data_IF_625721482566
#
_entry.id   IF_625721482566
#
_cell.length_a   1.000
_cell.length_b   1.000
_cell.length_c   1.000
_cell.angle_alpha   90.00
_cell.angle_beta   90.00
_cell.angle_gamma   90.00
#
_symmetry.space_group_name_H-M   'P 1'
#
loop_
_entity.id
_entity.type
_entity.pdbx_description
1 polymer ?
#
# COMPACT_ATOMS: atom_id res chain seq x y z
N UNK A 1 9.63 -21.37 -2.43
CA UNK A 1 8.70 -21.15 -0.98
C UNK A 1 9.40 -20.86 -0.14
N UNK A 2 9.14 -19.34 0.66
CA UNK A 2 8.81 -19.52 2.21
C UNK A 2 8.66 -20.76 3.05
N UNK A 3 9.27 -21.33 4.31
CA UNK A 3 8.57 -21.91 5.29
C UNK A 3 7.35 -21.32 6.05
N UNK A 4 6.14 -21.58 6.37
CA UNK A 4 4.91 -21.11 6.55
C UNK A 4 5.26 -20.19 8.10
N UNK A 5 4.89 -18.87 8.33
CA UNK A 5 5.34 -18.19 9.84
C UNK A 5 4.51 -19.48 10.92
N UNK A 6 5.30 -18.80 11.90
CA UNK A 6 4.48 -19.93 13.01
C UNK A 6 3.72 -19.33 13.84
N UNK A 7 2.83 -20.48 14.01
CA UNK A 7 1.32 -19.98 14.33
C UNK A 7 0.82 -18.72 15.96
N UNK A 8 2.77 -19.24 17.11
CA UNK A 8 3.23 -18.20 17.74
C UNK A 8 2.95 -16.68 17.54
N UNK A 9 3.38 -16.42 16.08
CA UNK A 9 3.57 -14.68 15.67
C UNK A 9 1.95 -14.59 15.24
N UNK A 10 0.94 -15.04 15.56
CA UNK A 10 -0.57 -14.73 14.60
C UNK A 10 -1.19 -14.07 15.68
N UNK A 11 -1.36 -12.45 15.24
CA UNK A 11 -2.30 -11.30 15.81
C UNK A 11 -3.47 -10.93 15.09
N UNK A 12 -4.62 -10.44 16.03
CA UNK A 12 -5.64 -9.82 15.52
C UNK A 12 -5.24 -8.24 15.52
N UNK A 13 -6.10 -7.83 14.07
CA UNK A 13 -5.28 -6.24 14.58
C UNK A 13 -6.85 -5.72 13.95
N UNK A 14 -7.90 -4.90 14.60
CA UNK A 14 -8.87 -4.29 13.65
C UNK A 14 -10.15 -5.40 13.22
N UNK A 15 -9.81 -6.68 13.94
CA UNK A 15 -10.84 -7.62 13.80
C UNK A 15 -10.00 -8.71 12.09
N UNK A 16 -8.98 -8.04 11.88
CA UNK A 16 -8.10 -9.26 10.58
C UNK A 16 -7.34 -9.56 11.77
N UNK A 17 -7.38 -11.07 11.02
CA UNK A 17 -6.33 -12.13 11.79
C UNK A 17 -4.82 -12.27 10.69
N UNK A 18 -3.84 -11.37 11.27
CA UNK A 18 -2.80 -11.47 10.67
C UNK A 18 -1.83 -12.67 10.68
N UNK A 19 -1.14 -13.43 9.70
CA UNK A 19 0.01 -14.41 10.12
C UNK A 19 1.26 -13.85 10.93
N UNK A 20 1.45 -12.53 11.51
CA UNK A 20 2.72 -12.08 11.88
C UNK A 20 1.89 -10.66 12.00
N UNK A 21 2.47 -9.66 12.86
CA UNK A 21 3.06 -8.39 13.44
C UNK A 21 3.39 -7.52 12.69
N UNK A 22 3.89 -8.27 11.48
CA UNK A 22 4.89 -6.83 10.33
C UNK A 22 4.06 -6.73 9.63
N UNK A 23 3.68 -5.08 9.79
CA UNK A 23 3.13 -4.76 7.76
C UNK A 23 3.93 -4.31 7.57
N UNK A 24 3.82 -3.87 6.38
CA UNK A 24 4.76 -3.21 5.75
C UNK A 24 4.13 -1.83 4.75
N UNK A 25 4.67 -0.85 5.60
CA UNK A 25 3.88 0.60 4.97
C UNK A 25 3.73 0.73 4.02
N UNK A 26 2.48 1.62 3.57
CA UNK A 26 2.33 2.39 2.37
C UNK A 26 3.82 3.27 1.91
N UNK A 27 3.83 3.62 0.46
CA UNK A 27 5.12 4.02 0.04
C UNK A 27 6.82 2.71 0.06
N UNK A 28 6.51 1.97 0.51
CA UNK A 28 7.98 0.95 1.02
C UNK A 28 7.80 -0.21 0.05
N UNK A 29 6.44 -0.65 -0.44
CA UNK A 29 6.32 -1.81 -1.22
C UNK A 29 5.53 -1.50 -2.63
N UNK A 30 5.39 -0.85 -2.73
CA UNK A 30 4.64 -0.68 -4.21
C UNK A 30 3.12 -0.77 -3.92
N UNK A 31 2.90 -1.63 -4.30
CA UNK A 31 1.12 -2.43 -4.77
C UNK A 31 1.31 -3.67 -4.20
N UNK A 32 2.70 -4.26 -3.95
CA UNK A 32 2.85 -5.89 -3.00
C UNK A 32 3.23 -6.76 -4.11
N UNK A 33 3.50 -6.55 -5.09
CA UNK A 33 4.22 -6.98 -6.23
C UNK A 33 5.53 -6.86 -6.48
N UNK A 34 6.23 -5.70 -5.79
CA UNK A 34 7.27 -5.20 -6.46
C UNK A 34 8.20 -6.36 -5.88
N UNK A 35 8.01 -6.33 -4.58
CA UNK A 35 9.53 -7.55 -3.33
C UNK A 35 9.13 -8.88 -3.64
N UNK A 36 7.98 -9.06 -4.44
CA UNK A 36 7.92 -11.00 -5.03
C UNK A 36 9.19 -10.80 -5.57
N UNK A 37 9.69 -9.85 -6.37
CA UNK A 37 11.12 -10.09 -7.58
C UNK A 37 12.25 -10.28 -6.78
N UNK A 38 12.32 -10.10 -5.71
CA UNK A 38 13.22 -10.10 -4.60
C UNK A 38 14.01 -11.58 -3.71
N UNK A 39 14.77 -12.12 -4.24
CA UNK A 39 15.61 -13.32 -4.25
C UNK A 39 15.61 -13.55 -2.21
N UNK A 40 14.59 -14.92 -2.10
CA UNK A 40 14.19 -14.85 -0.43
C UNK A 40 13.20 -14.19 0.28
N UNK A 41 12.10 -13.40 -0.25
CA UNK A 41 11.52 -12.54 -0.09
C UNK A 41 9.93 -13.12 -0.25
N UNK A 42 8.94 -13.39 0.52
CA UNK A 42 7.45 -13.76 -0.14
C UNK A 42 6.44 -13.16 0.71
N UNK A 43 5.76 -12.23 0.53
CA UNK A 43 4.12 -11.68 0.62
C UNK A 43 3.65 -12.52 2.04
N UNK A 44 4.06 -13.75 1.73
CA UNK A 44 3.87 -14.92 3.06
C UNK A 44 4.48 -14.39 4.57
N UNK A 45 5.33 -13.77 4.17
CA UNK A 45 6.34 -13.02 5.52
C UNK A 45 5.83 -12.81 6.13
N UNK A 46 5.03 -11.86 5.84
CA UNK A 46 4.42 -10.64 6.40
C UNK A 46 2.95 -10.57 7.05
N UNK A 47 2.99 -10.25 7.58
CA UNK A 47 1.29 -10.31 8.26
C UNK A 47 0.06 -9.41 7.54
N UNK A 48 0.48 -8.16 6.80
CA UNK A 48 -0.40 -7.58 5.77
C UNK A 48 0.73 -6.40 5.16
N UNK A 49 0.11 -5.98 4.19
CA UNK A 49 1.00 -5.18 3.22
C UNK A 49 -0.19 -3.61 2.79
N UNK A 50 0.49 -2.49 3.47
CA UNK A 50 -0.67 -1.33 3.04
C UNK A 50 0.37 -0.83 1.56
N UNK A 51 -0.79 -1.28 0.24
CA UNK A 51 -1.08 -0.69 -0.84
C UNK A 51 -0.11 1.29 -0.99
N UNK A 52 0.37 1.21 -1.85
CA UNK A 52 0.31 2.52 -2.04
C UNK A 52 -0.48 3.66 -2.23
N UNK A 53 -0.05 4.78 -1.15
CA UNK A 53 -1.32 5.47 -1.14
C UNK A 53 -2.30 6.30 -2.84
N UNK A 54 -3.09 5.77 -2.92
CA UNK A 54 -3.79 5.58 -4.35
C UNK A 54 -4.89 7.18 -3.66
N UNK A 55 -4.84 7.75 -5.53
CA UNK A 55 -5.86 8.31 -5.37
C UNK A 55 -7.29 8.55 -6.29
N UNK A 56 -8.42 9.51 -6.25
CA UNK A 56 -9.37 9.09 -7.32
C UNK A 56 -8.67 8.74 -8.60
N UNK A 57 -8.00 10.33 -9.18
CA UNK A 57 -7.50 10.74 -10.68
C UNK A 57 -5.94 9.95 -10.35
N UNK A 58 -5.65 9.82 -11.52
CA UNK A 58 -3.74 9.62 -11.53
C UNK A 58 -2.91 10.52 -10.81
N UNK A 59 -1.85 10.66 -10.21
CA UNK A 59 -0.81 11.63 -10.47
C UNK A 59 0.74 11.08 -10.33
N UNK A 60 0.95 11.89 -11.05
CA UNK A 60 2.84 12.04 -11.69
C UNK A 60 3.59 11.84 -10.42
N UNK A 61 2.92 12.90 -9.23
CA UNK A 61 3.51 13.15 -8.13
C UNK A 61 4.44 14.31 -8.68
N UNK A 62 5.58 14.61 -7.86
CA UNK A 62 6.44 15.74 -8.12
C UNK A 62 7.67 15.29 -9.25
N UNK A 63 7.75 16.60 -9.51
CA UNK A 63 9.59 16.36 -10.66
C UNK A 63 10.78 15.38 -10.06
N UNK A 64 11.11 15.05 -10.73
CA UNK A 64 12.89 15.47 -10.33
C UNK A 64 13.41 16.39 -10.36
N UNK A 65 14.63 16.44 -9.36
CA UNK A 65 14.86 15.38 -8.38
C UNK A 65 14.21 15.57 -6.92
N UNK A 66 13.35 14.42 -7.03
CA UNK A 66 12.54 14.32 -5.57
C UNK A 66 13.09 12.93 -4.54
N UNK A 67 13.85 12.39 -5.02
CA UNK A 67 14.85 11.58 -3.87
C UNK A 67 16.51 12.41 -3.72
N UNK A 68 16.84 11.87 -2.24
CA UNK A 68 18.06 13.05 -2.16
C UNK A 68 18.73 12.15 -1.17
N UNK A 69 19.93 11.12 -1.20
CA UNK A 69 20.97 10.81 0.02
C UNK A 69 21.30 12.21 0.41
N UNK A 70 21.37 11.11 1.92
CA UNK A 70 22.42 11.93 3.22
C UNK A 70 22.98 11.35 4.17
N UNK A 71 24.24 11.76 4.35
CA UNK A 71 25.33 10.57 5.00
C UNK A 71 24.52 10.02 6.33
N UNK A 72 23.16 10.27 6.65
CA UNK A 72 22.34 9.57 7.79
C UNK A 72 21.28 8.89 7.00
N UNK A 73 20.60 9.00 5.88
CA UNK A 73 19.47 8.72 5.40
C UNK A 73 18.70 9.12 4.35
N UNK A 74 17.63 9.38 4.14
CA UNK A 74 16.93 9.67 2.93
C UNK A 74 16.04 10.76 2.87
N UNK A 75 15.86 11.86 1.66
CA UNK A 75 14.77 12.75 1.73
C UNK A 75 13.95 12.05 0.63
N UNK A 76 12.98 12.61 0.63
CA UNK A 76 12.04 12.15 -0.41
C UNK A 76 10.94 13.24 -0.34
N UNK A 77 10.31 13.54 -1.59
CA UNK A 77 9.10 14.48 -2.08
C UNK A 77 8.82 13.79 -3.14
N UNK A 78 7.77 12.53 -2.82
CA UNK A 78 7.39 11.61 -4.16
C UNK A 78 6.28 12.45 -4.67
N UNK A 79 5.30 12.94 -4.05
CA UNK A 79 3.95 13.43 -4.05
C UNK A 79 2.98 12.77 -3.93
N UNK A 80 2.65 11.97 -3.79
CA UNK A 80 1.63 10.58 -3.60
C UNK A 80 1.70 9.96 -5.16
N UNK A 81 2.79 10.03 -6.15
CA UNK A 81 2.80 9.27 -7.73
C UNK A 81 1.66 7.77 -7.65
N UNK A 82 0.54 7.80 -7.95
CA UNK A 82 -0.15 6.19 -8.32
C UNK A 82 -0.95 6.83 -9.66
N UNK A 83 -0.82 5.67 -10.09
CA UNK A 83 -1.98 5.57 -11.10
C UNK A 83 -3.63 5.52 -11.14
N UNK A 84 -3.77 6.24 -10.12
CA UNK A 84 -5.24 6.39 -9.74
C UNK A 84 -6.44 5.08 -9.29
N UNK A 85 -7.45 5.48 -8.40
CA UNK A 85 -7.75 4.31 -8.05
C UNK A 85 -8.59 3.40 -9.18
N UNK A 86 -9.01 3.42 -10.32
CA UNK A 86 -9.65 2.80 -11.27
C UNK A 86 -8.71 1.73 -11.99
N UNK A 87 -7.35 2.21 -11.88
CA UNK A 87 -6.50 1.62 -12.26
C UNK A 87 -5.70 0.57 -11.40
N UNK A 88 -5.46 0.72 -10.13
CA UNK A 88 -5.88 -0.17 -9.26
C UNK A 88 -6.42 -0.95 -9.02
N UNK A 89 -8.02 -0.70 -9.18
CA UNK A 89 -8.86 -1.91 -8.83
C UNK A 89 -8.94 -3.03 -10.36
N UNK A 90 -8.66 -2.51 -10.93
CA UNK A 90 -9.21 -2.87 -12.71
C UNK A 90 -8.01 -3.87 -12.93
N UNK A 91 -7.05 -3.42 -12.52
CA UNK A 91 -5.43 -4.14 -13.85
C UNK A 91 -4.44 -5.03 -12.28
N UNK A 92 -4.42 -3.90 -10.59
CA UNK A 92 -3.14 -4.18 -10.19
C UNK A 92 -3.87 -5.24 -9.29
N UNK A 93 -4.62 -5.10 -8.78
CA UNK A 93 -5.24 -5.87 -7.69
C UNK A 93 -5.78 -7.42 -8.43
N UNK A 94 -5.71 -7.44 -9.43
CA UNK A 94 -6.80 -8.54 -9.54
C UNK A 94 -4.67 -9.91 -10.11
N UNK A 95 -3.60 -8.91 -10.40
CA UNK A 95 -2.64 -9.72 -10.60
C UNK A 95 -1.90 -10.12 -8.83
N UNK A 96 -2.98 -9.59 -7.87
CA UNK A 96 -1.96 -10.22 -6.34
C UNK A 96 -2.87 -11.40 -5.92
N UNK A 97 -2.65 -12.16 -5.56
CA UNK A 97 -2.55 -13.05 -4.57
C UNK A 97 -2.88 -12.77 -3.00
N UNK A 98 -4.31 -13.06 -2.49
CA UNK A 98 -5.10 -12.56 -1.87
C UNK A 98 -4.94 -13.50 -1.05
N UNK A 99 -4.44 -14.72 -1.21
CA UNK A 99 -4.23 -15.98 -0.08
C UNK A 99 -3.01 -15.74 0.42
N UNK A 100 -1.61 -15.35 -0.18
CA UNK A 100 -0.69 -15.23 0.68
C UNK A 100 -0.53 -14.13 2.14
N UNK A 101 -1.31 -13.06 2.12
CA UNK A 101 -1.27 -12.35 3.27
C UNK A 101 -2.90 -10.91 3.03
N UNK A 102 -2.61 -10.14 3.73
CA UNK A 102 -3.28 -9.31 4.45
C UNK A 102 -3.22 -7.90 3.17
N UNK A 103 -4.66 -7.48 2.46
CA UNK A 103 -4.15 -6.43 1.98
C UNK A 103 -4.80 -5.18 2.26
N UNK A 104 -3.72 -4.00 2.92
CA UNK A 104 -4.34 -3.15 2.86
C UNK A 104 -4.42 -2.01 1.99
N UNK A 105 -5.58 -1.49 1.26
CA UNK A 105 -5.79 0.10 0.51
C UNK A 105 -5.38 0.98 1.34
N UNK A 106 -4.73 2.09 0.95
CA UNK A 106 -4.38 3.37 1.55
C UNK A 106 -4.95 4.42 0.78
N UNK A 107 -5.97 5.27 1.10
CA UNK A 107 -7.09 6.13 -0.02
C UNK A 107 -6.25 7.26 0.76
N UNK A 108 -6.32 8.00 -0.11
CA UNK A 108 -5.53 9.38 -0.21
C UNK A 108 -6.64 10.57 -1.08
N UNK A 109 -7.02 12.18 -0.57
CA UNK A 109 -7.88 12.60 -1.53
C UNK A 109 -7.36 13.93 -1.35
N UNK A 110 -7.26 15.15 -1.90
CA UNK A 110 -7.69 16.39 -1.66
C UNK A 110 -9.11 16.86 -1.19
N UNK A 111 -10.14 16.24 -1.19
CA UNK A 111 -11.61 16.51 -0.91
C UNK A 111 -12.39 15.36 -0.08
N UNK A 112 -13.31 15.81 0.62
CA UNK A 112 -13.93 14.63 1.07
C UNK A 112 -14.37 13.85 -0.11
N UNK A 113 -15.07 14.35 -1.08
CA UNK A 113 -15.89 13.80 -2.39
C UNK A 113 -14.74 12.95 -3.06
N UNK A 114 -13.10 12.87 -2.56
CA UNK A 114 -12.42 12.34 -3.09
C UNK A 114 -11.86 10.98 -2.58
N UNK A 115 -12.03 11.25 -1.17
CA UNK A 115 -11.95 10.20 0.05
C UNK A 115 -12.82 9.24 -0.38
N UNK A 116 -14.29 9.83 -0.43
CA UNK A 116 -15.88 9.28 -0.32
C UNK A 116 -15.39 8.20 -1.52
N UNK A 117 -15.18 8.48 -2.99
CA UNK A 117 -15.28 8.29 -4.44
C UNK A 117 -14.19 6.94 -4.41
N UNK A 118 -12.88 7.72 -3.68
CA UNK A 118 -11.98 6.03 -4.08
C UNK A 118 -12.23 5.57 -3.25
N UNK A 119 -12.96 5.17 -1.60
CA UNK A 119 -12.94 4.04 -0.69
C UNK A 119 -14.35 3.40 -1.25
N UNK A 120 -14.94 4.17 -2.16
CA UNK A 120 -16.99 3.16 -2.96
C UNK A 120 -15.56 2.34 -3.66
N UNK A 121 -14.46 3.02 -4.54
CA UNK A 121 -14.13 2.34 -5.45
C UNK A 121 -13.13 0.87 -4.78
N UNK A 122 -12.65 0.93 -3.99
CA UNK A 122 -12.36 -0.21 -3.10
C UNK A 122 -13.14 -1.15 -2.24
N UNK A 123 -14.09 -0.58 -2.17
CA UNK A 123 -15.32 -1.58 -1.47
C UNK A 123 -15.73 -2.78 -2.06
N UNK A 124 -15.74 -2.68 -3.65
CA UNK A 124 -16.20 -4.02 -4.21
C UNK A 124 -15.04 -4.81 -4.77
N UNK A 125 -13.81 -4.83 -4.31
CA UNK A 125 -12.62 -5.34 -4.21
C UNK A 125 -12.01 -6.05 -3.54
N UNK A 126 -11.52 -7.01 -3.67
CA UNK A 126 -10.82 -7.91 -2.70
C UNK A 126 -9.99 -7.29 -1.42
N UNK A 127 -9.79 -6.50 -1.17
CA UNK A 127 -9.28 -5.75 -0.29
C UNK A 127 -9.71 -5.87 1.33
N UNK A 128 -8.70 -6.11 2.57
CA UNK A 128 -8.88 -6.48 3.60
C UNK A 128 -9.50 -5.79 4.57
N UNK A 129 -8.77 -4.17 4.27
CA UNK A 129 -8.98 -3.24 4.55
C UNK A 129 -9.04 -1.72 4.14
N UNK A 130 -9.01 -0.64 4.84
CA UNK A 130 -8.84 1.07 4.26
C UNK A 130 -8.25 1.26 5.03
N UNK A 131 -7.29 1.87 5.01
CA UNK A 131 -6.32 3.06 5.64
C UNK A 131 -6.31 4.37 5.15
N UNK A 132 -6.95 5.26 5.87
CA UNK A 132 -7.79 6.58 5.31
C UNK A 132 -6.33 7.51 5.66
N UNK A 133 -5.37 8.18 4.31
CA UNK A 133 -4.13 8.69 4.24
C UNK A 133 -4.36 10.45 4.84
N UNK A 134 -4.55 10.66 6.15
CA UNK A 134 -4.77 12.39 5.89
C UNK A 134 -3.21 12.91 6.86
N UNK A 135 -2.32 12.29 6.00
CA UNK A 135 -0.98 13.02 6.49
C UNK A 135 0.14 12.57 5.50
N UNK A 136 -0.19 13.44 4.78
CA UNK A 136 1.03 13.43 3.47
C UNK A 136 1.47 14.65 3.29
N UNK A 137 2.94 15.12 4.00
CA UNK A 137 3.56 15.99 4.27
C UNK A 137 4.02 16.83 2.20
N UNK A 138 3.91 16.22 1.50
CA UNK A 138 4.85 16.04 0.41
C UNK A 138 3.61 16.36 -1.43
N UNK A 139 2.55 16.76 -0.32
CA UNK A 139 1.35 17.57 -1.42
C UNK A 139 1.77 18.89 -1.12
N UNK A 140 1.70 19.88 -2.22
CA UNK A 140 1.66 21.15 -2.29
C UNK A 140 -0.12 21.37 -2.57
N UNK A 141 -0.80 22.18 -1.48
CA UNK A 141 -1.92 22.67 -1.95
C UNK A 141 -2.18 23.66 -2.97
#
# INVERSE_FOLDING_TARGET
MSAPLPASLAVEFCGLKLASPIVLLSGCVGFGEEYTRVEGFSNTDVGAIVLKGTTREPRLGNPPHRVYETPMGMLNAIGLQNPGVDKVVDEILPSLDFSETRFIANVCGSTIEDYVETTRRFEDSPIDAIEINISCPNIKE
#
